data_IF_677862322457
#
_entry.id   IF_677862322457
#
_cell.length_a   1.000
_cell.length_b   1.000
_cell.length_c   1.000
_cell.angle_alpha   90.00
_cell.angle_beta   90.00
_cell.angle_gamma   90.00
#
_symmetry.space_group_name_H-M   'P 1'
#
loop_
_entity.id
_entity.type
_entity.pdbx_description
1 polymer ?
#
# COMPACT_ATOMS: atom_id res chain seq x y z
N UNK A 1 -16.79 -7.62 -9.91
CA UNK A 1 -15.34 -6.97 -9.39
C UNK A 1 -14.99 -7.63 -8.17
N UNK A 2 -13.88 -8.29 -8.48
CA UNK A 2 -13.77 -8.73 -7.06
C UNK A 2 -13.75 -7.96 -5.66
N UNK A 3 -13.66 -7.93 -4.51
CA UNK A 3 -13.48 -7.39 -2.96
C UNK A 3 -12.68 -7.41 -3.02
N UNK A 4 -11.75 -7.90 -3.45
CA UNK A 4 -9.62 -7.33 -3.29
C UNK A 4 -9.51 -6.02 -3.87
N UNK A 5 -9.91 -6.71 -5.64
CA UNK A 5 -9.82 -5.48 -6.49
C UNK A 5 -10.23 -3.59 -5.78
N UNK A 6 -12.08 -3.95 -5.28
CA UNK A 6 -12.58 -2.83 -4.61
C UNK A 6 -11.40 -2.26 -3.63
N UNK A 7 -10.96 -3.10 -2.58
CA UNK A 7 -10.40 -2.58 -1.68
C UNK A 7 -8.50 -2.16 -1.94
N UNK A 8 -8.32 -2.72 -2.83
CA UNK A 8 -6.90 -2.58 -3.64
C UNK A 8 -7.13 -0.98 -4.03
N UNK A 9 -8.32 -0.76 -4.67
CA UNK A 9 -8.30 0.50 -5.04
C UNK A 9 -8.57 1.64 -4.04
N UNK A 10 -9.30 1.22 -3.16
CA UNK A 10 -9.68 2.11 -1.86
C UNK A 10 -8.37 2.77 -1.21
N UNK A 11 -7.75 1.54 -0.88
CA UNK A 11 -6.39 1.43 0.11
C UNK A 11 -5.59 2.95 -0.83
N UNK A 12 -5.31 2.32 -2.01
CA UNK A 12 -4.16 2.60 -2.80
C UNK A 12 -4.54 4.06 -3.54
N UNK A 13 -5.73 4.26 -4.18
CA UNK A 13 -5.88 5.36 -5.22
C UNK A 13 -6.48 6.46 -3.94
N UNK A 14 -7.54 5.75 -3.11
CA UNK A 14 -8.41 6.97 -2.17
C UNK A 14 -7.08 7.15 -1.11
N UNK A 15 -7.13 5.78 -0.07
CA UNK A 15 -6.45 6.48 0.98
C UNK A 15 -4.35 6.73 0.64
N UNK A 16 -3.88 5.86 0.46
CA UNK A 16 -2.60 6.45 0.05
C UNK A 16 -2.14 7.21 -0.93
N UNK A 17 -2.69 7.44 -2.26
CA UNK A 17 -2.28 8.01 -3.17
C UNK A 17 -2.81 9.81 -2.60
N UNK A 18 -4.43 9.47 -2.89
CA UNK A 18 -5.11 10.81 -2.93
C UNK A 18 -5.36 11.53 -1.38
N UNK A 19 -4.96 10.98 -0.33
CA UNK A 19 -5.45 11.26 0.97
C UNK A 19 -3.63 11.61 2.15
N UNK A 20 -3.10 10.44 1.98
CA UNK A 20 -1.86 10.43 2.73
C UNK A 20 -0.73 10.66 2.36
N UNK A 21 -0.30 10.61 1.63
CA UNK A 21 0.52 11.49 0.56
C UNK A 21 0.30 12.20 0.25
N UNK A 22 -0.72 13.06 -0.06
CA UNK A 22 -1.10 14.46 -0.48
C UNK A 22 -0.83 15.27 1.15
N UNK A 23 -1.49 14.66 2.28
CA UNK A 23 -1.44 15.33 3.51
C UNK A 23 0.04 15.35 3.69
N UNK A 24 1.08 14.50 3.75
CA UNK A 24 2.13 14.22 4.19
C UNK A 24 3.13 15.37 3.13
N UNK A 25 2.55 15.37 1.64
CA UNK A 25 3.71 16.12 0.89
C UNK A 25 3.01 17.83 1.32
N UNK A 26 1.69 17.65 1.56
CA UNK A 26 1.35 19.58 2.42
C UNK A 26 2.34 19.80 3.53
N UNK A 27 2.31 18.47 4.22
CA UNK A 27 3.48 18.91 5.52
C UNK A 27 4.69 19.24 4.95
N UNK A 28 5.32 18.38 4.39
CA UNK A 28 6.75 18.89 4.08
C UNK A 28 6.78 20.09 3.20
N UNK A 29 5.95 20.66 2.14
CA UNK A 29 5.51 21.62 2.16
C UNK A 29 5.55 22.82 2.93
N UNK A 30 4.85 22.88 3.62
CA UNK A 30 4.87 23.78 5.06
C UNK A 30 6.16 23.89 5.89
N UNK A 31 6.71 22.63 6.18
CA UNK A 31 7.96 22.79 6.90
C UNK A 31 9.50 23.57 6.02
N UNK A 32 8.89 23.71 5.03
CA UNK A 32 9.83 25.00 3.92
C UNK A 32 9.66 25.88 4.28
N UNK A 33 8.23 26.89 4.47
CA UNK A 33 7.92 27.89 4.58
C UNK A 33 8.62 28.19 5.70
N UNK A 34 8.82 29.76 5.35
CA UNK A 34 9.79 30.72 6.68
C UNK A 34 8.98 30.92 7.92
N UNK A 35 7.80 30.71 8.28
CA UNK A 35 6.65 31.09 9.16
C UNK A 35 5.86 29.91 8.68
N UNK A 36 6.03 28.72 9.42
CA UNK A 36 5.28 27.75 9.11
C UNK A 36 4.17 27.46 10.41
N UNK A 37 2.84 27.62 9.99
CA UNK A 37 1.57 27.20 10.67
C UNK A 37 1.91 26.09 11.80
N UNK A 38 2.27 26.48 13.09
CA UNK A 38 2.33 25.55 13.81
C UNK A 38 1.15 24.35 14.38
N UNK A 39 -0.02 25.15 14.14
CA UNK A 39 -1.52 24.36 14.76
C UNK A 39 -1.32 23.25 13.63
N UNK A 40 -1.27 23.75 12.08
CA UNK A 40 -1.34 22.68 11.41
C UNK A 40 -0.52 21.57 11.32
N UNK A 41 1.22 22.09 11.93
CA UNK A 41 2.37 21.25 11.99
C UNK A 41 2.07 19.84 13.02
N UNK A 42 1.22 20.69 13.94
CA UNK A 42 1.05 19.54 15.21
C UNK A 42 -0.57 19.07 14.80
N UNK A 43 -1.10 19.34 14.12
CA UNK A 43 -2.22 18.15 13.64
C UNK A 43 -1.65 17.17 12.75
N UNK A 44 -0.63 17.63 12.04
CA UNK A 44 -0.46 16.57 10.92
C UNK A 44 0.54 15.20 11.96
N UNK A 45 0.75 15.96 12.60
CA UNK A 45 1.95 14.65 13.31
C UNK A 45 0.70 13.92 14.77
N UNK A 46 -0.36 14.46 15.24
CA UNK A 46 -0.95 14.50 16.19
C UNK A 46 -2.08 13.07 16.05
N UNK A 47 -2.54 13.50 14.57
CA UNK A 47 -3.83 13.02 13.87
C UNK A 47 -3.87 12.19 12.47
N UNK A 48 -3.10 12.93 11.36
CA UNK A 48 -2.87 12.26 10.76
C UNK A 48 -1.90 11.51 10.20
N UNK A 49 -0.71 11.59 10.54
CA UNK A 49 0.66 10.67 10.35
C UNK A 49 0.21 8.94 11.27
N UNK A 50 -0.23 8.95 12.26
CA UNK A 50 -0.66 7.82 13.23
C UNK A 50 -1.83 6.81 12.33
N UNK A 51 -2.35 7.60 11.02
CA UNK A 51 -3.09 6.79 10.49
C UNK A 51 -2.48 5.67 9.44
N UNK A 52 -1.45 5.86 9.00
CA UNK A 52 -0.78 4.54 8.92
C UNK A 52 -0.67 3.28 9.42
N UNK A 53 -0.76 3.47 11.00
CA UNK A 53 -0.33 2.33 11.32
C UNK A 53 -1.95 1.74 11.48
N UNK A 54 -2.74 2.19 10.91
CA UNK A 54 -4.20 1.66 11.32
C UNK A 54 -4.69 0.57 9.84
N UNK A 55 -4.11 1.32 8.32
CA UNK A 55 -3.49 1.16 7.38
C UNK A 55 -2.59 -0.04 6.74
N UNK A 56 -1.65 -0.04 7.55
CA UNK A 56 -0.75 -0.63 7.26
C UNK A 56 -1.39 -2.46 7.50
N UNK A 57 -2.65 -3.56 8.16
CA UNK A 57 -2.76 -4.25 8.54
C UNK A 57 -3.51 -4.91 6.95
N UNK A 58 -3.89 -3.78 6.14
CA UNK A 58 -5.09 -4.10 4.93
C UNK A 58 -4.00 -3.83 3.83
N UNK A 59 -2.51 -2.88 3.54
CA UNK A 59 -1.47 -3.17 3.00
C UNK A 59 -1.24 -4.27 2.97
N UNK A 60 -0.63 -5.07 3.86
CA UNK A 60 -0.33 -6.25 4.02
C UNK A 60 -1.27 -7.61 3.94
N UNK A 61 -2.74 -7.22 4.17
CA UNK A 61 -3.55 -8.17 3.74
C UNK A 61 -3.76 -8.26 2.15
N UNK A 62 -3.76 -6.89 1.57
CA UNK A 62 -3.77 -7.32 -0.14
C UNK A 62 -2.31 -8.19 -0.94
N UNK A 63 -1.46 -8.02 -0.31
CA UNK A 63 0.02 -7.86 -0.65
C UNK A 63 -0.22 -9.53 -0.48
N UNK A 64 -0.71 -9.85 0.61
CA UNK A 64 -0.56 -11.91 0.84
C UNK A 64 -1.65 -12.48 0.35
N UNK A 65 -2.56 -11.45 -0.18
CA UNK A 65 -3.91 -12.57 -0.39
C UNK A 65 -4.07 -12.14 -2.04
N UNK A 66 -2.89 -11.47 -2.71
CA UNK A 66 -3.01 -11.26 -4.12
C UNK A 66 -3.49 -12.28 -5.19
N UNK A 67 -2.62 -13.27 -4.73
CA UNK A 67 -2.63 -14.70 -5.87
C UNK A 67 -3.55 -14.85 -5.74
N UNK A 68 -3.98 -15.76 -4.50
CA UNK A 68 -5.56 -16.37 -4.15
C UNK A 68 -6.63 -15.73 -4.52
N UNK A 69 -6.93 -14.08 -4.73
CA UNK A 69 -7.71 -13.29 -4.86
C UNK A 69 -8.08 -13.02 -6.48
N UNK A 70 -6.47 -12.65 -7.20
CA UNK A 70 -6.73 -12.78 -8.50
C UNK A 70 -6.17 -13.89 -9.40
N UNK A 71 -5.91 -14.91 -8.78
CA UNK A 71 -5.69 -15.94 -9.83
C UNK A 71 -7.28 -16.48 -10.53
N UNK A 72 -7.17 -17.20 -11.86
CA UNK A 72 -8.42 -17.23 -12.44
C UNK A 72 -8.98 -18.76 -11.54
N UNK A 73 -7.83 -19.45 -10.59
CA UNK A 73 -8.22 -20.45 -10.11
C UNK A 73 -9.84 -20.21 -9.03
N UNK A 74 -9.91 -18.92 -8.74
CA UNK A 74 -11.43 -18.48 -8.27
C UNK A 74 -12.62 -18.22 -8.82
N UNK A 75 -12.33 -18.30 -9.98
CA UNK A 75 -14.03 -18.37 -11.03
C UNK A 75 -14.40 -20.28 -10.81
N UNK A 76 -13.79 -20.77 -10.24
CA UNK A 76 -14.67 -22.28 -10.29
C UNK A 76 -15.14 -21.96 -9.02
N UNK A 77 -15.30 -21.07 -8.43
CA UNK A 77 -16.11 -20.82 -7.34
C UNK A 77 -17.27 -20.81 -7.57
N UNK A 78 -17.97 -19.93 -8.69
CA UNK A 78 -18.60 -18.94 -9.69
C UNK A 78 -19.28 -19.67 -11.14
N UNK A 79 -20.17 -19.35 -11.27
CA UNK A 79 -21.22 -19.54 -12.62
C UNK A 79 -20.41 -18.73 -13.37
N UNK A 80 -19.91 -19.10 -14.68
CA UNK A 80 -20.75 -21.35 -15.27
C UNK A 80 -19.78 -22.04 -14.83
N UNK A 81 -18.29 -21.94 -14.61
CA UNK A 81 -17.18 -22.36 -13.88
C UNK A 81 -17.34 -23.32 -12.93
N UNK A 82 -18.45 -23.07 -11.72
CA UNK A 82 -18.93 -23.83 -10.43
C UNK A 82 -19.85 -25.60 -11.02
N UNK A 83 -20.10 -24.67 -12.21
CA UNK A 83 -21.14 -26.13 -12.97
C UNK A 83 -20.15 -27.27 -13.58
N UNK A 84 -19.19 -27.13 -13.77
CA UNK A 84 -18.22 -27.84 -14.11
C UNK A 84 -17.81 -29.43 -13.58
N UNK A 85 -17.79 -30.87 -14.01
CA UNK A 85 -18.05 -31.70 -12.89
C UNK A 85 -16.73 -32.03 -12.40
N UNK A 86 -16.93 -32.68 -11.02
CA UNK A 86 -15.99 -32.80 -10.42
C UNK A 86 -14.64 -33.10 -10.93
N UNK A 87 -14.42 -34.13 -11.84
CA UNK A 87 -13.34 -34.65 -12.64
C UNK A 87 -12.75 -33.55 -13.52
N UNK A 88 -13.42 -32.43 -13.98
CA UNK A 88 -13.00 -31.32 -14.21
C UNK A 88 -12.39 -30.20 -13.36
N UNK A 89 -13.08 -30.07 -12.10
CA UNK A 89 -12.45 -29.44 -10.98
C UNK A 89 -11.48 -29.98 -10.37
N UNK A 90 -11.05 -30.91 -10.84
CA UNK A 90 -9.77 -31.59 -9.88
C UNK A 90 -8.83 -31.76 -10.52
N UNK A 91 -8.63 -30.92 -11.68
CA UNK A 91 -7.38 -30.76 -12.42
C UNK A 91 -7.00 -29.09 -13.25
N UNK A 92 -8.25 -28.82 -13.38
CA UNK A 92 -8.22 -27.67 -14.33
C UNK A 92 -7.83 -26.11 -13.47
N UNK A 93 -8.31 -26.36 -12.56
CA UNK A 93 -8.31 -24.73 -11.34
C UNK A 93 -6.49 -24.75 -11.74
N UNK A 94 -6.10 -25.72 -11.22
CA UNK A 94 -4.35 -25.83 -11.09
C UNK A 94 -3.81 -25.22 -12.24
N UNK A 95 -4.08 -26.01 -13.72
CA UNK A 95 -3.56 -25.91 -14.67
C UNK A 95 -3.70 -24.25 -15.10
N UNK A 96 -4.53 -23.80 -14.61
CA UNK A 96 -5.13 -22.25 -15.54
C UNK A 96 -4.42 -21.68 -14.05
N UNK A 97 -3.98 -21.50 -12.74
CA UNK A 97 -3.75 -21.12 -11.93
C UNK A 97 -1.78 -21.00 -12.47
N UNK A 98 -1.47 -21.81 -12.78
CA UNK A 98 0.02 -22.64 -13.34
C UNK A 98 0.42 -21.34 -13.97
N UNK A 99 -0.37 -21.67 -15.20
CA UNK A 99 0.06 -20.81 -16.51
C UNK A 99 -0.14 -19.32 -16.62
N UNK A 100 -1.26 -18.87 -15.45
CA UNK A 100 -1.85 -17.45 -15.34
C UNK A 100 -0.19 -17.33 -13.97
N UNK A 101 0.63 -17.84 -13.43
CA UNK A 101 1.66 -17.30 -12.62
C UNK A 101 2.91 -17.55 -13.19
N UNK A 102 3.05 -18.13 -14.44
CA UNK A 102 3.83 -18.07 -15.18
C UNK A 102 4.02 -16.80 -16.03
N UNK A 103 2.60 -16.40 -15.91
CA UNK A 103 2.57 -15.48 -17.29
C UNK A 103 2.98 -14.03 -16.52
N UNK A 104 2.35 -14.13 -14.96
CA UNK A 104 2.21 -12.57 -14.42
C UNK A 104 2.99 -13.02 -13.06
N UNK A 105 3.77 -12.59 -13.17
CA UNK A 105 5.08 -12.77 -11.96
C UNK A 105 4.96 -12.19 -10.65
N UNK A 106 3.38 -12.45 -10.43
CA UNK A 106 2.68 -12.51 -9.01
C UNK A 106 3.28 -12.51 -8.06
N UNK A 107 4.87 -13.33 -7.85
CA UNK A 107 5.20 -13.73 -6.67
C UNK A 107 6.17 -12.76 -6.42
N UNK A 108 6.83 -12.10 -7.69
CA UNK A 108 8.15 -11.06 -7.47
C UNK A 108 7.05 -9.80 -7.19
N UNK A 109 5.86 -9.64 -7.83
CA UNK A 109 5.23 -8.33 -7.40
C UNK A 109 5.11 -8.32 -5.82
N UNK A 110 4.62 -9.37 -4.91
CA UNK A 110 4.52 -9.41 -4.12
C UNK A 110 5.49 -9.77 -3.22
N UNK A 111 6.48 -9.84 -3.50
CA UNK A 111 8.01 -9.57 -3.34
C UNK A 111 8.51 -8.48 -2.95
N UNK A 112 8.38 -7.66 -3.90
CA UNK A 112 8.78 -6.10 -4.06
C UNK A 112 7.69 -5.22 -3.19
N UNK A 113 6.61 -5.70 -3.04
CA UNK A 113 5.40 -5.09 -2.79
C UNK A 113 5.90 -5.21 -0.80
N UNK A 114 5.96 -6.75 -0.56
CA UNK A 114 6.33 -6.88 0.66
C UNK A 114 7.81 -5.59 1.13
N UNK A 115 8.93 -6.17 0.32
CA UNK A 115 10.00 -5.28 0.52
C UNK A 115 9.82 -3.41 0.69
N UNK A 116 8.61 -3.21 -0.49
CA UNK A 116 8.82 -1.40 -0.30
C UNK A 116 7.74 -1.39 0.98
N UNK A 117 6.52 -2.20 1.84
CA UNK A 117 6.32 -2.15 2.73
C UNK A 117 7.04 -1.96 4.25
N UNK A 118 7.97 -3.10 4.23
CA UNK A 118 8.97 -2.90 5.42
C UNK A 118 9.87 -1.44 5.32
N UNK A 119 10.05 -0.96 4.06
CA UNK A 119 10.80 0.02 3.81
C UNK A 119 9.97 1.46 4.43
N UNK A 120 8.36 1.40 4.32
CA UNK A 120 7.68 2.11 4.29
C UNK A 120 7.46 2.15 6.11
N UNK A 121 7.42 1.01 6.78
CA UNK A 121 7.27 0.86 8.06
C UNK A 121 8.47 0.93 8.75
N UNK A 122 9.55 0.81 8.45
CA UNK A 122 11.23 1.24 9.02
C UNK A 122 10.86 2.85 9.02
N UNK A 123 11.08 3.49 7.73
CA UNK A 123 10.96 4.97 7.92
C UNK A 123 10.05 5.36 8.84
N UNK A 124 8.55 4.64 8.88
CA UNK A 124 7.88 5.61 9.45
C UNK A 124 8.23 5.07 11.46
N UNK A 125 8.39 4.13 11.88
CA UNK A 125 8.94 3.86 12.96
C UNK A 125 10.41 4.39 13.75
N UNK A 126 11.16 4.82 12.40
CA UNK A 126 12.25 5.86 12.42
C UNK A 126 11.57 7.24 12.98
N UNK A 127 11.20 7.70 12.04
CA UNK A 127 10.31 8.97 12.61
C UNK A 127 9.68 9.13 14.01
N UNK A 128 8.90 8.50 13.92
CA UNK A 128 7.88 8.11 15.39
C UNK A 128 9.24 8.27 16.37
N UNK A 129 10.04 7.81 16.56
CA UNK A 129 11.53 7.25 17.49
C UNK A 129 11.56 8.89 17.91
N UNK A 130 12.01 9.70 16.77
CA UNK A 130 12.30 10.57 16.85
C UNK A 130 11.62 11.71 16.68
N UNK A 131 10.61 11.65 16.69
CA UNK A 131 9.49 12.76 17.47
C UNK A 131 9.21 12.30 18.82
N UNK A 132 9.46 11.46 19.04
CA UNK A 132 9.15 10.48 20.44
C UNK A 132 10.12 11.28 21.27
N UNK A 133 11.55 11.30 20.96
CA UNK A 133 12.87 11.61 21.60
C UNK A 133 12.94 13.85 21.60
N UNK A 134 12.25 13.68 20.58
CA UNK A 134 12.27 15.84 20.70
C UNK A 134 11.66 15.87 21.44
N UNK A 135 10.81 15.65 22.12
CA UNK A 135 9.40 16.48 23.29
C UNK A 135 8.67 17.12 22.52
N UNK A 136 8.24 18.41 23.47
CA UNK A 136 7.06 19.34 22.50
C UNK A 136 8.17 20.63 22.15
N UNK A 137 9.54 20.34 21.11
CA UNK A 137 9.56 21.07 20.59
C UNK A 137 8.87 21.64 19.10
N UNK A 138 8.91 22.85 19.03
CA UNK A 138 8.04 23.72 18.24
C UNK A 138 8.45 23.54 16.45
N UNK A 139 8.22 24.16 15.46
CA UNK A 139 8.14 23.95 14.57
C UNK A 139 9.79 23.76 14.06
N UNK A 140 10.42 24.59 14.86
CA UNK A 140 12.18 24.29 14.40
C UNK A 140 12.26 22.83 14.46
N UNK A 141 12.19 22.17 15.39
CA UNK A 141 12.42 20.84 15.76
C UNK A 141 11.71 19.70 14.75
N UNK A 142 10.80 19.88 14.39
CA UNK A 142 9.95 19.60 13.27
C UNK A 142 10.62 19.51 12.13
N UNK A 143 11.30 20.59 11.61
CA UNK A 143 12.19 20.71 10.33
C UNK A 143 13.68 20.63 10.36
N UNK A 144 14.42 19.76 11.63
CA UNK A 144 15.64 19.19 11.77
C UNK A 144 14.78 17.77 11.28
N UNK A 145 13.66 17.13 11.35
CA UNK A 145 13.14 15.64 10.70
C UNK A 145 12.60 15.89 9.47
N UNK A 146 12.89 16.91 8.79
CA UNK A 146 12.20 17.02 7.59
C UNK A 146 12.95 16.02 6.37
N UNK A 147 14.37 15.77 6.18
CA UNK A 147 14.69 14.20 5.62
C UNK A 147 13.83 13.15 5.68
N UNK A 148 13.63 12.91 7.07
CA UNK A 148 12.91 11.66 7.18
C UNK A 148 11.19 11.30 7.23
N UNK A 149 10.65 12.66 7.01
CA UNK A 149 9.47 13.01 6.31
C UNK A 149 9.40 12.37 4.79
N UNK A 150 10.56 13.30 3.76
CA UNK A 150 10.74 13.11 2.54
C UNK A 150 10.73 11.70 2.19
N UNK A 151 12.01 10.73 3.17
CA UNK A 151 12.07 9.71 3.11
C UNK A 151 11.02 8.59 2.91
N UNK A 152 10.08 9.21 4.14
CA UNK A 152 8.54 8.13 4.59
C UNK A 152 7.99 8.84 2.53
N UNK A 153 7.49 9.89 2.53
CA UNK A 153 6.92 9.67 1.14
C UNK A 153 7.30 9.30 0.04
N UNK A 154 8.48 9.79 0.03
CA UNK A 154 9.56 8.38 -1.16
C UNK A 154 8.71 7.37 -1.14
N UNK A 155 9.02 6.48 0.09
CA UNK A 155 8.99 4.96 0.08
C UNK A 155 7.36 4.32 0.14
N UNK A 156 6.40 5.52 0.39
CA UNK A 156 4.97 5.29 0.47
C UNK A 156 4.40 5.69 -1.16
N UNK A 157 4.89 6.36 -1.68
CA UNK A 157 5.41 6.83 -3.47
C UNK A 157 5.60 5.56 -4.33
N UNK A 158 6.81 4.43 -3.58
CA UNK A 158 7.12 3.70 -4.45
C UNK A 158 6.29 2.38 -4.27
N UNK A 159 5.43 2.25 -2.83
CA UNK A 159 4.27 1.35 -2.50
C UNK A 159 3.48 1.79 -3.28
N UNK A 160 2.58 2.94 -3.64
CA UNK A 160 1.82 3.19 -4.39
C UNK A 160 2.09 2.57 -5.47
N UNK A 161 3.30 2.85 -6.18
CA UNK A 161 3.69 2.26 -7.64
C UNK A 161 3.65 0.78 -7.69
N UNK A 162 3.91 0.09 -6.90
CA UNK A 162 3.92 -1.45 -6.60
C UNK A 162 2.51 -2.30 -6.47
N UNK A 163 1.52 -0.92 -5.74
CA UNK A 163 0.41 -1.75 -5.87
C UNK A 163 -0.57 -1.22 -7.10
N UNK A 164 0.00 0.18 -8.21
CA UNK A 164 -0.40 -0.24 -9.13
C UNK A 164 0.34 -1.04 -10.19
N UNK A 165 0.49 -1.94 -10.31
CA UNK A 165 1.73 -2.86 -11.11
C UNK A 165 0.39 -3.74 -10.96
N UNK A 166 -0.12 -4.11 -9.49
CA UNK A 166 -1.50 -5.41 -9.84
C UNK A 166 -1.88 -4.68 -10.56
N UNK A 167 -2.69 -4.05 -10.78
CA UNK A 167 -3.72 -3.42 -12.19
C UNK A 167 -3.55 -3.57 -13.72
N UNK A 168 -2.17 -4.09 -13.74
CA UNK A 168 -1.82 -4.40 -15.18
C UNK A 168 -2.73 -5.90 -15.55
N UNK A 169 -3.93 -5.37 -16.09
CA UNK A 169 -4.81 -6.03 -16.65
C UNK A 169 -4.66 -7.36 -16.92
N UNK A 170 -4.94 -8.62 -16.45
CA UNK A 170 -5.09 -9.87 -16.60
C UNK A 170 -5.92 -9.85 -18.14
N UNK A 171 -4.67 -9.33 -19.53
CA UNK A 171 -5.19 -9.43 -20.87
C UNK A 171 -5.80 -11.09 -21.35
N UNK A 172 -6.91 -11.56 -20.74
CA UNK A 172 -7.39 -12.63 -21.51
C UNK A 172 -6.83 -12.68 -23.44
N UNK A 173 -5.79 -13.09 -23.84
CA UNK A 173 -5.75 -13.10 -25.06
C UNK A 173 -6.67 -14.13 -26.17
#
# INVERSE_FOLDING_TARGET
MNLWQQRRSEFNHDWLKNRFLNRLNAFIERLQTPSPDAQRLARFVAEDLPEWKSHEPEARWLIESVEQEMSPRCFFDYSPLSKCSEQTKSWLPDVVHEIWAKQYSVQSLQTEARKLLLKVNQQYELLKRELSQQGKRGAAGLMSLRPQFFALSQACAELHDAFSAFDREIKFI
#
